data_IF_732845084810
#
_entry.id   IF_732845084810
#
_cell.length_a   1.000
_cell.length_b   1.000
_cell.length_c   1.000
_cell.angle_alpha   90.00
_cell.angle_beta   90.00
_cell.angle_gamma   90.00
#
_symmetry.space_group_name_H-M   'P 1'
#
loop_
_entity.id
_entity.type
_entity.pdbx_description
1 polymer ?
#
# COMPACT_ATOMS: atom_id res chain seq x y z
N UNK A 1 23.04 23.74 -0.49
CA UNK A 1 21.84 23.67 -1.45
C UNK A 1 21.52 22.23 -0.99
N UNK A 2 20.57 22.46 -0.73
CA UNK A 2 19.64 21.35 -0.84
C UNK A 2 18.99 20.48 -1.64
N UNK A 3 18.97 19.41 -2.17
CA UNK A 3 18.58 18.89 -3.38
C UNK A 3 17.31 18.50 -3.09
N UNK A 4 16.15 18.92 -3.12
CA UNK A 4 14.69 18.85 -2.53
C UNK A 4 14.31 17.89 -4.10
N UNK A 5 13.38 16.81 -3.57
CA UNK A 5 12.95 15.60 -4.81
C UNK A 5 11.93 16.40 -5.11
N UNK A 6 11.62 16.08 -6.46
CA UNK A 6 10.38 16.61 -6.85
C UNK A 6 9.24 15.85 -6.53
N UNK A 7 8.08 16.78 -6.05
CA UNK A 7 6.55 16.16 -5.73
C UNK A 7 6.15 15.09 -6.70
N UNK A 8 6.69 15.37 -7.56
CA UNK A 8 5.99 14.44 -9.04
C UNK A 8 6.38 13.18 -9.39
N UNK A 9 7.54 13.15 -8.47
CA UNK A 9 8.34 11.61 -8.99
C UNK A 9 8.34 10.67 -7.61
N UNK A 10 7.94 9.91 -8.26
CA UNK A 10 8.48 8.71 -6.46
C UNK A 10 9.68 7.88 -5.95
N UNK A 11 10.56 9.26 -5.66
CA UNK A 11 11.93 9.28 -4.99
C UNK A 11 12.23 9.35 -4.04
N UNK A 12 13.16 8.76 -3.32
CA UNK A 12 13.71 8.06 -2.12
C UNK A 12 14.26 9.68 -1.29
N UNK A 13 14.03 10.47 -2.20
CA UNK A 13 14.87 11.83 -1.71
C UNK A 13 13.26 13.00 -1.29
N UNK A 14 11.91 12.16 -0.67
CA UNK A 14 10.65 12.94 -0.35
C UNK A 14 10.87 13.61 1.04
N UNK A 15 10.20 14.77 1.49
CA UNK A 15 10.70 15.31 2.39
C UNK A 15 9.96 14.34 3.95
N UNK A 16 8.67 13.53 2.92
CA UNK A 16 8.90 12.31 4.08
C UNK A 16 9.17 10.88 3.23
N UNK A 17 9.95 9.97 3.62
CA UNK A 17 10.28 8.84 2.72
C UNK A 17 9.50 7.36 3.34
N UNK A 18 8.20 7.81 2.66
CA UNK A 18 7.37 6.84 3.02
C UNK A 18 7.31 6.30 1.55
N UNK A 19 7.48 4.90 1.26
CA UNK A 19 7.05 4.66 -0.23
C UNK A 19 5.79 3.68 -0.02
N UNK A 20 5.19 3.85 -1.16
CA UNK A 20 4.05 3.22 -1.27
C UNK A 20 3.99 1.78 -2.61
N UNK A 21 3.90 0.67 -2.23
CA UNK A 21 4.13 -0.15 -2.99
C UNK A 21 2.79 -1.26 -2.80
N UNK A 22 2.32 -1.84 -4.05
CA UNK A 22 1.40 -2.96 -4.14
C UNK A 22 2.35 -4.33 -4.43
N UNK A 23 2.02 -4.95 -3.72
CA UNK A 23 2.28 -6.72 -3.86
C UNK A 23 1.52 -7.64 -3.77
N UNK A 24 2.05 -9.01 -4.34
CA UNK A 24 1.20 -9.71 -4.37
C UNK A 24 1.31 -10.58 -3.08
N UNK A 25 0.27 -11.14 -2.08
CA UNK A 25 0.52 -11.58 -0.93
C UNK A 25 0.07 -13.15 -1.58
N UNK A 26 1.50 -14.04 -1.30
CA UNK A 26 1.04 -15.89 -2.01
C UNK A 26 0.90 -16.19 -0.89
N UNK A 27 1.53 -15.85 0.80
CA UNK A 27 1.13 -16.50 1.47
C UNK A 27 1.10 -15.79 3.06
N UNK A 28 0.64 -16.48 4.47
CA UNK A 28 0.64 -15.78 5.67
C UNK A 28 1.06 -17.02 6.15
N UNK A 29 2.57 -16.42 7.40
CA UNK A 29 2.34 -17.80 8.33
C UNK A 29 2.46 -17.00 9.79
N UNK A 30 1.59 -17.05 10.88
CA UNK A 30 1.11 -16.52 11.91
C UNK A 30 1.38 -14.75 11.52
N UNK A 31 2.50 -14.12 11.75
CA UNK A 31 2.92 -12.74 11.59
C UNK A 31 3.70 -12.24 10.33
N UNK A 32 3.91 -13.38 9.66
CA UNK A 32 5.26 -13.14 8.46
C UNK A 32 4.20 -13.21 7.44
N UNK A 33 4.05 -12.07 6.58
CA UNK A 33 3.74 -12.17 4.81
C UNK A 33 4.88 -12.72 3.59
N UNK A 34 4.46 -13.31 2.72
CA UNK A 34 5.34 -13.93 2.22
C UNK A 34 4.72 -13.20 0.97
N UNK A 35 5.07 -12.26 0.44
CA UNK A 35 4.90 -11.45 -0.67
C UNK A 35 5.87 -11.32 -2.26
N UNK A 36 5.62 -10.95 -3.24
CA UNK A 36 6.04 -10.55 -4.40
C UNK A 36 5.78 -9.24 -5.09
N UNK A 37 7.11 -8.95 -6.19
CA UNK A 37 6.87 -7.42 -6.21
C UNK A 37 7.63 -6.42 -5.46
N UNK A 38 8.14 -6.54 -4.73
CA UNK A 38 8.86 -6.03 -3.43
C UNK A 38 10.58 -5.17 -4.26
N UNK A 39 10.61 -3.85 -4.04
CA UNK A 39 11.61 -3.11 -4.33
C UNK A 39 11.75 -2.51 -3.04
N UNK A 40 11.62 -3.11 -1.87
CA UNK A 40 12.30 -2.27 -0.44
C UNK A 40 13.86 -3.22 -0.05
N UNK A 41 14.66 -2.54 0.48
CA UNK A 41 16.40 -3.16 0.55
C UNK A 41 15.33 -4.31 1.78
N UNK A 42 16.78 -5.07 2.35
CA UNK A 42 16.41 -6.24 3.65
C UNK A 42 16.37 -4.97 4.67
N UNK A 43 15.53 -5.20 5.64
CA UNK A 43 15.55 -4.38 6.87
C UNK A 43 14.75 -2.75 7.13
N UNK A 44 13.89 -2.82 5.32
CA UNK A 44 13.45 -1.72 5.61
C UNK A 44 11.92 -1.40 6.24
N UNK A 45 11.89 -0.77 6.95
CA UNK A 45 10.50 -0.42 8.01
C UNK A 45 9.05 -0.52 7.41
N UNK A 46 8.47 -1.61 7.77
CA UNK A 46 6.99 -1.67 6.91
C UNK A 46 6.40 -0.46 8.42
N UNK A 47 5.51 0.32 7.58
CA UNK A 47 5.00 1.30 8.55
C UNK A 47 3.41 1.17 8.45
N UNK A 48 2.79 0.75 7.47
CA UNK A 48 1.37 0.79 7.45
C UNK A 48 1.34 -0.63 6.31
N UNK A 49 0.05 -1.29 6.26
CA UNK A 49 -0.65 -2.67 5.60
C UNK A 49 -2.21 -2.33 5.23
N UNK A 50 -2.34 -2.17 4.27
CA UNK A 50 -3.67 -1.89 3.49
C UNK A 50 -3.81 -3.12 2.60
N UNK A 51 -5.28 -4.08 2.44
CA UNK A 51 -5.17 -4.73 1.73
C UNK A 51 -5.68 -4.10 0.39
N UNK A 52 -5.30 -4.28 -0.52
CA UNK A 52 -5.83 -3.97 -2.37
C UNK A 52 -7.03 -4.26 -2.58
N UNK A 53 -8.04 -3.32 -2.48
CA UNK A 53 -9.35 -3.38 -2.65
C UNK A 53 -9.51 -2.73 -4.18
N UNK A 54 -10.30 -3.99 -5.27
CA UNK A 54 -10.67 -4.12 -6.76
C UNK A 54 -11.22 -3.13 -6.88
N UNK A 55 -12.47 -2.64 -6.20
CA UNK A 55 -13.61 -1.52 -6.62
C UNK A 55 -12.91 -0.04 -6.23
N UNK A 56 -11.92 -0.19 -5.24
CA UNK A 56 -11.55 1.31 -5.29
C UNK A 56 -10.11 1.77 -5.88
N UNK A 57 -9.11 0.54 -5.95
CA UNK A 57 -7.83 0.64 -6.80
C UNK A 57 -7.86 0.01 -8.20
N UNK A 58 -6.81 0.23 -8.79
CA UNK A 58 -7.07 0.07 -10.49
C UNK A 58 -6.74 -1.50 -10.60
N UNK A 59 -6.45 -2.24 -10.03
CA UNK A 59 -6.03 -3.73 -10.12
C UNK A 59 -7.43 -4.91 -10.47
N UNK A 60 -7.80 -4.54 -11.42
CA UNK A 60 -8.77 -5.53 -11.95
C UNK A 60 -8.96 -6.73 -11.70
N UNK A 61 -8.30 -7.55 -11.84
CA UNK A 61 -7.21 -8.88 -11.00
C UNK A 61 -7.01 -9.37 -10.09
N UNK A 62 -7.04 -8.54 -8.82
CA UNK A 62 -6.96 -8.57 -7.72
C UNK A 62 -8.33 -9.48 -6.91
N UNK A 63 -8.36 -10.27 -6.02
CA UNK A 63 -9.34 -10.52 -5.01
C UNK A 63 -10.12 -9.19 -4.20
N UNK A 64 -10.80 -9.66 -3.61
CA UNK A 64 -11.62 -8.82 -3.00
C UNK A 64 -11.06 -8.77 -1.34
N UNK A 65 -10.11 -10.21 -1.38
CA UNK A 65 -10.13 -10.23 -0.19
C UNK A 65 -11.22 -11.10 1.52
N UNK A 66 -10.55 -10.18 2.37
CA UNK A 66 -11.58 -10.08 3.45
C UNK A 66 -12.30 -9.09 3.12
N UNK A 67 -12.97 -8.25 2.16
CA UNK A 67 -13.99 -7.28 2.08
C UNK A 67 -14.96 -8.08 0.62
N UNK A 68 -14.65 -9.42 0.04
CA UNK A 68 -15.69 -10.31 -0.93
C UNK A 68 -17.01 -10.31 0.03
N UNK A 69 -18.01 -9.21 -0.30
CA UNK A 69 -19.40 -9.43 -0.07
C UNK A 69 -19.27 -8.55 0.95
N UNK A 70 -18.70 -7.39 1.14
CA UNK A 70 -19.13 -6.07 1.58
C UNK A 70 -19.21 -5.36 1.29
N UNK A 71 -20.47 -4.21 1.65
CA UNK A 71 -20.47 -2.82 0.79
C UNK A 71 -19.76 -1.83 1.16
N UNK A 72 -19.68 -0.80 0.66
CA UNK A 72 -18.98 0.42 1.01
C UNK A 72 -19.98 0.91 2.06
N UNK A 73 -18.64 1.53 3.30
CA UNK A 73 -19.19 2.24 4.73
C UNK A 73 -19.39 3.27 4.02
N UNK A 74 -20.46 4.34 4.28
CA UNK A 74 -20.51 6.04 4.05
C UNK A 74 -19.49 6.08 5.14
N UNK A 75 -18.59 7.68 4.47
CA UNK A 75 -17.80 8.12 5.51
C UNK A 75 -18.80 8.89 6.72
N UNK A 76 -17.89 8.73 7.51
CA UNK A 76 -18.81 9.78 8.83
C UNK A 76 -18.99 10.56 8.54
N UNK A 77 -19.49 11.62 8.78
CA UNK A 77 -20.12 13.30 8.96
C UNK A 77 -18.42 13.92 9.46
N UNK A 78 -18.42 15.02 9.00
CA UNK A 78 -17.62 15.73 9.70
C UNK A 78 -16.18 15.72 9.91
N UNK A 79 -15.57 14.38 8.69
CA UNK A 79 -14.43 13.51 8.28
C UNK A 79 -13.65 14.21 6.89
N UNK A 80 -13.91 15.75 6.88
CA UNK A 80 -13.63 16.36 5.61
C UNK A 80 -12.43 17.06 5.86
#
# INVERSE_FOLDING_TARGET
MAIRGSPTARTRCAPNRIALMVVALDRREGNTLHVRHVDALDGSPVVDIEPYVRRIDSFRDSTEGWFAGKTNRPKPRGRE
#
